data_IF_578131955171
#
_entry.id   IF_578131955171
#
_cell.length_a   1.000
_cell.length_b   1.000
_cell.length_c   1.000
_cell.angle_alpha   90.00
_cell.angle_beta   90.00
_cell.angle_gamma   90.00
#
_symmetry.space_group_name_H-M   'P 1'
#
loop_
_entity.id
_entity.type
_entity.pdbx_description
1 polymer ?
#
# COMPACT_ATOMS: atom_id res chain seq x y z
N UNK A 1 -36.83 20.95 20.19
CA UNK A 1 -36.44 21.10 18.91
C UNK A 1 -35.11 20.55 19.36
N UNK A 2 -34.21 19.55 19.03
CA UNK A 2 -33.41 18.62 19.15
C UNK A 2 -32.22 19.69 18.34
N UNK A 3 -31.18 19.98 19.39
CA UNK A 3 -29.84 20.57 18.58
C UNK A 3 -28.92 19.35 17.60
N UNK A 4 -29.05 20.25 16.38
CA UNK A 4 -28.34 19.59 15.41
C UNK A 4 -27.71 19.98 15.73
N UNK A 5 -26.06 18.75 16.53
CA UNK A 5 -25.01 18.71 16.56
C UNK A 5 -24.27 19.27 15.10
N UNK A 6 -22.68 19.91 15.49
CA UNK A 6 -22.23 20.22 13.86
C UNK A 6 -21.43 19.03 13.94
N UNK A 7 -21.23 18.34 12.69
CA UNK A 7 -20.06 16.88 12.06
C UNK A 7 -18.88 17.33 13.27
N UNK A 8 -18.44 15.94 13.27
CA UNK A 8 -17.12 16.18 13.73
C UNK A 8 -16.36 15.39 13.12
N UNK A 9 -15.36 16.49 12.33
CA UNK A 9 -14.07 16.07 10.95
C UNK A 9 -13.15 15.50 11.65
N UNK A 10 -11.89 14.62 11.04
CA UNK A 10 -10.70 14.46 10.88
C UNK A 10 -10.13 15.01 9.69
N UNK A 11 -8.90 15.98 10.19
CA UNK A 11 -8.57 16.07 8.85
C UNK A 11 -6.99 15.43 9.17
N UNK A 12 -6.64 14.18 8.28
CA UNK A 12 -5.39 13.63 8.25
C UNK A 12 -4.26 14.34 7.44
N UNK A 13 -4.41 15.43 7.08
CA UNK A 13 -3.30 16.30 6.33
C UNK A 13 -2.30 16.45 7.26
N UNK A 14 -0.77 17.03 6.98
CA UNK A 14 0.22 17.10 8.33
C UNK A 14 -0.04 18.58 8.96
N UNK A 15 0.23 18.75 9.63
CA UNK A 15 -0.12 20.23 10.91
C UNK A 15 0.20 21.49 10.09
N UNK A 16 1.71 21.11 9.04
CA UNK A 16 1.70 22.22 7.88
C UNK A 16 0.79 22.74 7.08
N UNK A 17 -0.05 21.79 6.67
CA UNK A 17 -1.32 22.11 5.81
C UNK A 17 -2.91 22.26 6.39
N UNK A 18 -2.63 22.56 8.07
CA UNK A 18 -3.58 22.93 8.60
C UNK A 18 -4.42 21.16 8.91
N UNK A 19 -3.42 20.34 9.40
CA UNK A 19 -4.56 18.96 9.39
C UNK A 19 -3.85 18.53 11.08
N UNK A 20 -4.73 17.37 11.23
CA UNK A 20 -4.23 17.00 12.81
C UNK A 20 -2.71 16.09 12.85
N UNK A 21 -2.02 16.10 11.81
CA UNK A 21 -1.11 15.02 11.73
C UNK A 21 -1.41 13.90 10.50
N UNK A 22 0.13 12.96 10.13
CA UNK A 22 -0.10 12.05 9.23
C UNK A 22 -0.51 10.45 10.30
N UNK A 23 -0.43 10.71 11.67
CA UNK A 23 -0.64 9.68 11.98
C UNK A 23 -1.15 9.74 13.62
N UNK A 24 -2.04 8.60 13.94
CA UNK A 24 -3.41 8.99 14.38
C UNK A 24 -3.46 7.76 15.76
N UNK A 25 -4.41 7.53 16.68
CA UNK A 25 -3.63 7.15 17.82
C UNK A 25 -5.51 6.51 18.36
N UNK A 26 -6.12 5.51 18.25
CA UNK A 26 -7.96 5.20 18.96
C UNK A 26 -7.21 4.52 19.90
N UNK A 27 -7.95 4.71 20.95
CA UNK A 27 -8.21 3.82 21.96
C UNK A 27 -9.25 3.54 22.69
N UNK A 28 -9.43 2.44 22.99
CA UNK A 28 -11.16 2.13 23.59
C UNK A 28 -10.94 0.43 24.00
N UNK A 29 -11.91 0.34 24.62
CA UNK A 29 -12.37 -1.36 26.06
C UNK A 29 -13.18 -1.70 24.60
N UNK A 30 -12.82 -3.25 24.87
CA UNK A 30 -13.96 -3.90 23.75
C UNK A 30 -15.28 -3.77 23.76
N UNK A 31 -15.85 -3.61 23.07
CA UNK A 31 -17.58 -2.59 22.78
C UNK A 31 -17.96 -1.06 22.90
N UNK A 32 -16.67 -0.70 23.17
CA UNK A 32 -16.35 0.64 22.72
C UNK A 32 -16.87 1.44 21.67
N UNK A 33 -16.96 0.28 20.40
CA UNK A 33 -17.50 0.55 18.83
C UNK A 33 -16.31 1.06 18.07
N UNK A 34 -14.94 0.78 18.79
CA UNK A 34 -13.72 1.46 18.14
C UNK A 34 -13.35 0.87 16.61
N UNK A 35 -13.84 -0.46 16.58
CA UNK A 35 -13.53 -1.21 14.88
C UNK A 35 -14.87 -0.61 14.20
N UNK A 36 -16.20 -0.37 14.79
CA UNK A 36 -17.15 0.39 13.43
C UNK A 36 -16.88 1.73 13.49
N UNK A 37 -15.82 2.54 14.54
CA UNK A 37 -15.57 4.36 13.96
C UNK A 37 -14.39 4.02 12.74
N UNK A 38 -13.21 3.02 13.30
CA UNK A 38 -12.08 2.61 12.19
C UNK A 38 -12.65 2.34 11.20
N UNK A 39 -13.80 1.79 10.51
CA UNK A 39 -14.63 1.23 9.62
C UNK A 39 -15.44 2.70 8.98
N UNK A 40 -16.11 3.20 9.51
CA UNK A 40 -16.34 4.52 9.08
C UNK A 40 -15.91 5.44 9.08
N UNK A 41 -14.68 5.87 9.23
CA UNK A 41 -13.52 6.79 9.10
C UNK A 41 -12.73 6.12 7.26
N UNK A 42 -12.42 4.97 7.28
CA UNK A 42 -12.05 4.65 6.06
C UNK A 42 -13.44 4.40 5.26
N UNK A 43 -14.47 4.08 5.21
CA UNK A 43 -15.61 4.43 4.57
C UNK A 43 -15.66 6.03 3.95
N UNK A 44 -15.56 7.06 4.66
CA UNK A 44 -15.45 8.44 4.63
C UNK A 44 -13.91 8.69 3.40
N UNK A 45 -13.33 8.50 3.80
CA UNK A 45 -11.86 8.51 3.42
C UNK A 45 -11.85 7.94 1.65
N UNK A 46 -12.50 6.53 1.86
CA UNK A 46 -12.94 5.93 -0.01
C UNK A 46 -14.12 6.49 -0.38
N UNK A 47 -15.06 7.60 0.12
CA UNK A 47 -16.07 8.00 -0.82
C UNK A 47 -15.61 9.40 -0.93
N UNK A 48 -14.44 9.78 -0.61
CA UNK A 48 -14.28 11.58 -0.84
C UNK A 48 -12.44 11.14 -1.88
N UNK A 49 -12.53 10.75 -1.57
CA UNK A 49 -11.08 10.26 -2.50
C UNK A 49 -10.54 9.47 -3.55
N UNK A 50 -9.98 9.03 -4.84
CA UNK A 50 -9.73 8.35 -5.69
C UNK A 50 -8.89 7.20 -4.87
N UNK A 51 -9.12 5.83 -5.76
CA UNK A 51 -7.65 5.07 -5.62
C UNK A 51 -6.41 5.17 -5.90
N UNK A 52 -6.45 6.47 -7.32
CA UNK A 52 -5.11 7.17 -7.26
C UNK A 52 -4.14 8.35 -5.99
N UNK A 53 -5.46 8.75 -5.44
CA UNK A 53 -4.99 9.35 -4.43
C UNK A 53 -4.53 8.82 -3.39
N UNK A 54 -5.45 8.13 -2.64
CA UNK A 54 -5.58 6.89 -1.25
C UNK A 54 -5.24 5.89 -1.81
N UNK A 55 -4.29 4.68 -1.15
CA UNK A 55 -4.17 3.71 -1.17
C UNK A 55 -4.27 2.79 0.23
N UNK A 56 -5.12 1.55 0.60
CA UNK A 56 -5.21 1.39 1.83
C UNK A 56 -4.43 0.01 2.41
N UNK A 57 -4.00 -0.30 3.09
CA UNK A 57 -3.09 -1.50 3.79
C UNK A 57 -3.83 -1.43 5.16
N UNK A 58 -4.82 -2.79 5.75
CA UNK A 58 -5.54 -3.01 6.27
C UNK A 58 -5.16 -4.20 6.94
N UNK A 59 -4.66 -4.30 8.50
CA UNK A 59 -4.03 -5.16 9.58
C UNK A 59 -4.75 -5.19 10.46
N UNK A 60 -5.19 -6.46 10.95
CA UNK A 60 -5.97 -6.47 11.97
C UNK A 60 -5.09 -7.89 12.85
N UNK A 61 -5.15 -7.43 14.74
CA UNK A 61 -4.41 -8.20 14.82
C UNK A 61 -4.70 -9.63 15.20
N UNK A 62 -6.50 -9.65 15.74
CA UNK A 62 -7.39 -10.18 16.45
C UNK A 62 -8.05 -11.47 14.83
N UNK A 63 -8.11 -10.49 14.12
CA UNK A 63 -9.07 -11.13 13.01
C UNK A 63 -10.62 -11.33 13.64
N UNK A 64 -11.17 -10.66 13.96
CA UNK A 64 -12.43 -10.71 14.87
C UNK A 64 -13.02 -9.80 13.33
N UNK A 65 -12.64 -9.79 12.11
CA UNK A 65 -13.22 -8.92 10.80
C UNK A 65 -13.33 -7.80 10.81
N UNK A 66 -12.75 -7.10 11.17
CA UNK A 66 -12.91 -5.33 11.47
C UNK A 66 -13.09 -4.74 10.12
N UNK A 67 -12.80 -5.36 8.67
CA UNK A 67 -12.99 -4.85 7.63
C UNK A 67 -13.20 -5.98 6.65
N UNK A 68 -14.53 -6.43 6.92
CA UNK A 68 -15.30 -7.23 5.88
C UNK A 68 -15.50 -6.53 4.46
N UNK A 69 -16.06 -6.92 3.21
CA UNK A 69 -16.07 -6.28 2.07
C UNK A 69 -14.62 -5.49 1.72
N UNK A 70 -13.81 -4.52 2.48
CA UNK A 70 -12.68 -3.89 2.60
C UNK A 70 -11.77 -4.32 1.55
N UNK A 71 -11.75 -5.66 1.09
CA UNK A 71 -11.06 -6.32 -0.24
C UNK A 71 -11.57 -5.92 -1.47
N UNK A 72 -12.91 -5.49 -1.43
CA UNK A 72 -13.18 -5.13 -2.84
C UNK A 72 -13.22 -4.30 -3.38
N UNK A 73 -12.62 -3.18 -2.22
CA UNK A 73 -12.40 -1.35 -3.09
C UNK A 73 -10.97 -1.40 -3.90
N UNK A 74 -11.42 -0.86 -4.84
CA UNK A 74 -10.40 -0.53 -5.76
C UNK A 74 -9.05 0.49 -4.51
N UNK A 75 -9.26 0.74 -3.88
CA UNK A 75 -8.25 1.81 -2.86
C UNK A 75 -7.68 0.88 -1.91
N UNK A 76 -7.88 -0.77 -1.77
CA UNK A 76 -7.53 -1.60 -1.17
C UNK A 76 -6.66 -2.30 -1.70
N UNK A 77 -5.12 -2.52 -1.17
CA UNK A 77 -4.02 -3.14 -1.84
C UNK A 77 -4.24 -4.12 -1.13
N UNK A 78 -4.28 -4.11 0.30
CA UNK A 78 -4.46 -5.76 1.38
C UNK A 78 -4.97 -5.76 1.87
N UNK A 79 -5.48 -6.37 2.78
CA UNK A 79 -6.15 -6.88 3.86
C UNK A 79 -5.26 -8.18 4.62
N UNK A 80 -4.91 -8.06 5.66
CA UNK A 80 -4.39 -8.79 6.65
C UNK A 80 -5.06 -8.81 7.90
N UNK A 81 -5.46 -9.91 8.06
CA UNK A 81 -5.89 -10.66 9.31
C UNK A 81 -5.11 -12.02 10.35
N UNK A 82 -5.36 -11.48 11.58
CA UNK A 82 -4.95 -12.49 12.21
C UNK A 82 -3.30 -12.87 12.47
N UNK A 83 -2.59 -11.36 12.55
CA UNK A 83 -1.56 -11.04 12.17
C UNK A 83 -0.86 -11.76 13.99
N UNK A 84 -0.70 -13.12 14.42
CA UNK A 84 -0.43 -13.06 15.79
C UNK A 84 0.96 -13.65 15.96
N UNK A 85 1.49 -14.17 14.85
CA UNK A 85 2.74 -14.43 14.81
C UNK A 85 3.67 -13.69 14.63
N UNK A 86 5.10 -13.97 15.08
CA UNK A 86 6.62 -13.26 14.93
C UNK A 86 6.73 -13.04 13.52
N UNK A 87 6.52 -13.94 12.99
CA UNK A 87 7.05 -14.35 11.48
C UNK A 87 6.18 -13.26 10.44
N UNK A 88 4.93 -13.66 10.45
CA UNK A 88 4.25 -12.65 9.83
C UNK A 88 4.23 -11.29 9.79
N UNK A 89 4.40 -10.60 11.54
CA UNK A 89 4.49 -9.52 11.55
C UNK A 89 6.17 -9.03 10.73
N UNK A 90 6.85 -9.52 11.38
CA UNK A 90 8.63 -9.11 10.61
C UNK A 90 8.47 -9.23 9.21
N UNK A 91 7.57 -10.26 8.52
CA UNK A 91 7.75 -10.19 6.82
C UNK A 91 6.95 -8.35 6.57
N UNK A 92 5.60 -8.35 7.42
CA UNK A 92 5.08 -7.47 6.87
C UNK A 92 5.81 -5.75 7.34
N UNK A 93 6.88 -5.53 8.18
CA UNK A 93 7.83 -4.53 8.65
C UNK A 93 8.73 -4.48 6.84
N UNK A 94 9.19 -6.05 6.54
CA UNK A 94 10.46 -5.19 5.85
C UNK A 94 9.48 -4.99 4.39
N UNK A 95 8.41 -5.69 4.35
CA UNK A 95 7.07 -4.95 3.03
C UNK A 95 7.03 -3.64 2.98
N UNK A 96 6.94 -3.22 4.02
CA UNK A 96 6.53 -1.72 4.52
C UNK A 96 7.37 -0.92 4.10
N UNK A 97 8.78 -1.41 4.66
CA UNK A 97 10.12 -0.75 4.68
C UNK A 97 10.24 -0.26 3.37
N UNK A 98 10.70 -1.51 2.64
CA UNK A 98 10.72 -1.75 0.77
C UNK A 98 9.62 -0.71 0.50
N UNK A 99 8.75 -0.70 0.79
CA UNK A 99 7.52 0.47 0.04
C UNK A 99 7.88 1.68 0.01
N UNK A 100 8.44 1.84 1.26
CA UNK A 100 8.43 3.73 2.02
C UNK A 100 10.28 3.62 0.61
N UNK A 101 10.93 2.86 0.99
CA UNK A 101 12.33 2.62 0.12
C UNK A 101 12.04 3.09 -1.10
N UNK A 102 11.14 2.59 -1.55
CA UNK A 102 10.93 2.73 -3.19
C UNK A 102 10.01 4.20 -3.67
N UNK A 103 8.96 4.39 -2.37
CA UNK A 103 8.32 5.71 -2.64
C UNK A 103 9.55 7.00 -2.86
N UNK A 104 10.32 6.68 -1.71
CA UNK A 104 11.57 7.98 -1.72
C UNK A 104 12.25 7.53 -2.50
N UNK A 105 12.53 6.76 -3.32
CA UNK A 105 13.32 6.38 -4.71
C UNK A 105 12.64 7.46 -5.87
N UNK A 106 11.01 7.06 -6.12
CA UNK A 106 10.53 7.61 -6.83
C UNK A 106 10.48 9.05 -7.21
N UNK A 107 10.37 9.57 -5.63
CA UNK A 107 10.49 11.15 -4.99
C UNK A 107 11.16 11.87 -5.69
N UNK A 108 12.84 10.88 -5.48
CA UNK A 108 14.38 11.35 -5.63
C UNK A 108 14.58 11.42 -7.54
N UNK A 109 13.78 10.50 -8.02
CA UNK A 109 13.66 10.33 -9.43
C UNK A 109 12.97 11.29 -10.11
N UNK A 110 11.69 11.74 -10.09
CA UNK A 110 10.88 13.30 -10.40
C UNK A 110 10.82 13.97 -10.01
N UNK A 111 12.16 14.86 -9.37
CA UNK A 111 12.67 15.95 -9.29
C UNK A 111 13.09 16.41 -7.85
N UNK A 112 13.31 15.66 -6.73
CA UNK A 112 13.97 15.55 -5.70
C UNK A 112 12.83 16.48 -4.34
N UNK A 113 11.66 16.66 -4.62
CA UNK A 113 10.54 17.14 -3.59
C UNK A 113 11.49 16.95 -2.45
N UNK A 114 10.85 17.91 -1.40
CA UNK A 114 10.85 18.16 0.21
C UNK A 114 10.64 16.77 0.60
N UNK A 115 9.05 16.88 0.38
CA UNK A 115 8.09 16.22 1.11
C UNK A 115 7.26 15.11 0.41
N UNK A 116 6.19 14.31 0.55
CA UNK A 116 5.02 14.11 0.20
C UNK A 116 4.06 15.04 -0.64
N UNK A 117 3.81 15.91 -0.01
CA UNK A 117 3.11 17.04 0.05
C UNK A 117 3.15 18.11 -1.33
N UNK A 118 4.43 18.18 -1.74
CA UNK A 118 5.15 18.74 -2.50
C UNK A 118 4.96 18.33 -4.41
N UNK A 119 5.02 16.44 -3.49
CA UNK A 119 5.39 15.60 -4.99
C UNK A 119 3.94 15.40 -5.17
N UNK A 120 2.88 15.33 -4.47
CA UNK A 120 1.70 15.47 -4.99
C UNK A 120 1.23 16.61 -5.28
N UNK A 121 1.22 17.80 -5.03
CA UNK A 121 0.86 19.27 -5.85
C UNK A 121 1.84 18.76 -7.16
N UNK A 122 2.94 18.45 -7.60
CA UNK A 122 3.79 18.64 -8.51
C UNK A 122 2.72 17.40 -9.40
N UNK A 123 2.30 16.06 -9.03
CA UNK A 123 1.59 15.18 -9.73
C UNK A 123 0.29 15.56 -10.29
N UNK A 124 -0.57 16.61 -9.49
CA UNK A 124 -1.62 17.20 -9.87
C UNK A 124 -1.37 18.18 -10.98
N UNK A 125 -0.45 18.78 -10.78
CA UNK A 125 -0.53 19.71 -11.89
C UNK A 125 0.60 19.43 -13.40
N UNK A 126 0.11 17.69 -13.31
CA UNK A 126 0.73 16.98 -14.58
C UNK A 126 2.44 16.61 -14.82
N UNK A 127 2.88 17.19 -13.34
CA UNK A 127 4.19 15.82 -13.08
C UNK A 127 4.08 15.15 -13.65
N UNK A 128 4.93 14.25 -14.64
CA UNK A 128 4.93 12.67 -14.86
C UNK A 128 4.83 11.70 -14.06
N UNK A 129 3.92 10.60 -13.49
CA UNK A 129 4.17 9.96 -12.98
C UNK A 129 4.06 8.88 -13.69
N UNK A 130 5.06 7.95 -13.30
CA UNK A 130 5.04 6.67 -14.60
C UNK A 130 3.76 5.67 -13.63
N UNK A 131 2.87 5.85 -15.10
CA UNK A 131 1.29 5.44 -14.87
C UNK A 131 1.29 4.08 -14.29
N UNK A 132 2.54 3.06 -13.83
CA UNK A 132 2.02 1.60 -13.86
C UNK A 132 3.46 1.24 -12.88
N UNK A 133 3.08 1.49 -11.53
CA UNK A 133 4.26 0.61 -10.64
C UNK A 133 2.94 0.03 -9.89
N UNK A 134 1.73 -0.42 -9.89
CA UNK A 134 0.95 -1.46 -9.25
C UNK A 134 1.92 -2.42 -8.60
N UNK A 135 1.92 -2.40 -7.48
CA UNK A 135 2.39 -3.24 -6.35
C UNK A 135 3.04 -5.09 -7.09
N UNK A 136 3.69 -5.25 -7.84
CA UNK A 136 4.10 -6.35 -8.89
C UNK A 136 5.38 -7.09 -7.69
N UNK A 137 5.00 -6.96 -6.55
CA UNK A 137 5.32 -8.07 -5.54
C UNK A 137 5.29 -9.08 -5.37
N UNK A 138 3.98 -9.55 -5.45
CA UNK A 138 3.38 -10.97 -4.60
C UNK A 138 2.21 -11.67 -5.86
N UNK A 139 2.32 -12.28 -7.29
CA UNK A 139 1.99 -13.18 -7.65
C UNK A 139 3.02 -14.16 -7.80
N UNK A 140 2.79 -15.05 -6.73
CA UNK A 140 3.44 -16.56 -6.03
C UNK A 140 1.95 -17.36 -7.04
N UNK A 141 0.45 -17.03 -7.30
CA UNK A 141 -0.35 -17.96 -7.47
C UNK A 141 -0.90 -17.04 -9.40
N UNK A 142 -0.70 -17.14 -10.17
CA UNK A 142 -1.45 -16.94 -11.37
C UNK A 142 -0.82 -18.49 -12.38
N UNK A 143 -1.93 -19.14 -12.33
CA UNK A 143 -1.72 -20.78 -12.93
C UNK A 143 -2.21 -19.95 -14.70
N UNK A 144 -1.34 -19.33 -15.31
CA UNK A 144 -1.03 -19.16 -16.63
C UNK A 144 0.10 -18.80 -17.37
N UNK A 145 1.13 -18.99 -17.24
CA UNK A 145 2.37 -18.97 -18.47
C UNK A 145 2.71 -19.96 -19.13
N UNK A 146 1.70 -20.65 -20.57
CA UNK A 146 1.95 -21.56 -21.10
C UNK A 146 3.82 -21.46 -21.88
N UNK A 147 4.51 -21.79 -21.27
CA UNK A 147 5.78 -22.32 -22.36
C UNK A 147 5.53 -23.26 -22.85
N UNK A 148 5.28 -22.54 -24.65
CA UNK A 148 5.84 -23.08 -25.67
C UNK A 148 7.48 -23.44 -25.56
N UNK A 149 7.75 -24.24 -25.47
CA UNK A 149 9.32 -24.69 -25.51
C UNK A 149 9.34 -24.79 -27.03
N UNK A 150 10.46 -24.68 -27.65
CA UNK A 150 11.37 -24.89 -28.92
C UNK A 150 12.22 -26.24 -28.31
N UNK A 151 11.99 -27.66 -29.05
CA UNK A 151 13.39 -28.44 -28.78
C UNK A 151 14.58 -28.18 -29.03
N UNK A 152 15.55 -28.18 -28.29
CA UNK A 152 16.51 -29.56 -28.53
C UNK A 152 18.08 -29.57 -27.60
N UNK A 153 17.95 -30.20 -26.86
CA UNK A 153 19.94 -30.63 -26.16
C UNK A 153 20.51 -29.61 -25.88
N UNK A 154 21.56 -29.65 -24.95
CA UNK A 154 22.38 -30.75 -24.56
C UNK A 154 23.16 -30.80 -23.06
N UNK A 155 23.25 -31.61 -22.59
CA UNK A 155 24.19 -31.47 -21.16
C UNK A 155 25.39 -30.77 -21.15
N UNK A 156 25.88 -30.19 -20.15
CA UNK A 156 26.82 -30.01 -19.58
C UNK A 156 27.38 -29.07 -18.29
N UNK A 157 27.67 -29.93 -17.39
CA UNK A 157 27.98 -28.91 -15.95
C UNK A 157 29.04 -28.39 -16.19
N UNK A 158 29.29 -26.83 -16.59
CA UNK A 158 30.40 -25.71 -16.49
C UNK A 158 28.84 -24.61 -16.38
N UNK A 159 29.91 -23.80 -15.07
CA UNK A 159 28.90 -22.51 -14.54
C UNK A 159 30.16 -21.42 -15.52
N UNK A 160 29.76 -20.17 -16.35
CA UNK A 160 30.90 -19.58 -16.53
C UNK A 160 29.86 -18.56 -15.93
N UNK A 161 32.00 -17.85 -15.42
CA UNK A 161 31.66 -16.68 -14.64
C UNK A 161 31.73 -15.23 -15.77
N UNK A 162 30.66 -14.21 -15.12
CA UNK A 162 30.43 -13.23 -15.65
C UNK A 162 29.16 -13.15 -16.57
N UNK A 163 28.18 -12.35 -16.09
CA UNK A 163 26.90 -12.09 -16.53
C UNK A 163 27.21 -10.77 -16.65
N UNK A 164 26.64 -10.00 -18.25
CA UNK A 164 26.56 -8.44 -18.50
C UNK A 164 25.74 -8.03 -17.89
N UNK A 165 25.83 -6.47 -16.98
CA UNK A 165 24.90 -6.01 -16.31
C UNK A 165 23.66 -5.65 -17.09
N UNK A 166 23.11 -6.06 -18.55
CA UNK A 166 22.46 -5.18 -19.05
C UNK A 166 21.03 -6.00 -19.46
N UNK A 167 20.89 -7.06 -19.01
CA UNK A 167 20.01 -9.03 -19.16
C UNK A 167 19.43 -8.65 -17.71
N UNK A 168 18.55 -8.31 -17.67
CA UNK A 168 17.36 -8.51 -15.78
C UNK A 168 16.42 -9.75 -16.41
N UNK A 169 17.25 -11.16 -16.62
CA UNK A 169 16.53 -12.31 -16.23
C UNK A 169 16.20 -12.12 -14.37
N UNK A 170 15.40 -11.89 -14.12
CA UNK A 170 15.09 -13.04 -12.78
C UNK A 170 14.13 -13.40 -12.66
N UNK A 171 14.69 -14.98 -12.68
CA UNK A 171 13.44 -15.57 -11.68
C UNK A 171 13.03 -15.03 -10.60
#
# INVERSE_FOLDING_TARGET
>A
MGSIRAPVVVNMKEDSEGGMGSHGLILGYTGSGKSSFVADLLLGVVATHTPEQVNLILVDYKGDGTFPGFEKLNHTVQVLSNIGDKDSVNRLEDVLRGEVERRQRLRKEAGRFKDAASYLKARERGAKSRRSQRFWWWSTNSPRCSKTTPNTATSSNTWPAKADPTVSSWC
#
